data_IF_557407028744
#
_entry.id   IF_557407028744
#
_cell.length_a   1.000
_cell.length_b   1.000
_cell.length_c   1.000
_cell.angle_alpha   90.00
_cell.angle_beta   90.00
_cell.angle_gamma   90.00
#
_symmetry.space_group_name_H-M   'P 1'
#
loop_
_entity.id
_entity.type
_entity.pdbx_description
1 polymer ?
#
# COMPACT_ATOMS: atom_id res chain seq x y z
N UNK A 1 16.55 -10.82 -4.86
CA UNK A 1 16.79 -10.31 -3.62
C UNK A 1 16.12 -8.61 -3.84
N UNK A 2 16.74 -8.02 -4.94
CA UNK A 2 16.73 -6.61 -4.70
C UNK A 2 15.34 -6.32 -5.43
N UNK A 3 14.64 -7.36 -6.24
CA UNK A 3 13.12 -6.75 -6.70
C UNK A 3 12.02 -7.03 -5.90
N UNK A 4 12.21 -8.08 -4.58
CA UNK A 4 11.51 -8.61 -3.67
C UNK A 4 11.50 -7.16 -2.67
N UNK A 5 12.59 -6.90 -2.17
CA UNK A 5 13.26 -5.98 -1.44
C UNK A 5 12.31 -4.56 -1.94
N UNK A 6 12.48 -4.11 -3.24
CA UNK A 6 11.66 -3.05 -4.08
C UNK A 6 10.23 -3.06 -3.72
N UNK A 7 9.81 -3.81 -4.32
CA UNK A 7 8.19 -4.19 -3.87
C UNK A 7 7.69 -4.57 -2.58
N UNK A 8 8.36 -4.82 -1.45
CA UNK A 8 8.40 -4.81 0.11
C UNK A 8 8.06 -3.29 0.59
N UNK A 9 9.23 -2.37 0.18
CA UNK A 9 9.45 -0.67 0.04
C UNK A 9 8.59 -0.14 -0.13
N UNK A 10 8.19 -0.49 -1.77
CA UNK A 10 7.16 0.72 -2.58
C UNK A 10 5.83 0.23 -1.85
N UNK A 11 5.34 -0.94 -1.42
CA UNK A 11 4.00 -1.65 -1.49
C UNK A 11 3.97 -0.94 -0.13
N UNK A 12 4.65 -0.65 1.13
CA UNK A 12 4.34 -0.58 2.75
C UNK A 12 4.51 0.66 2.04
N UNK A 13 5.17 1.59 1.64
CA UNK A 13 5.29 3.33 1.36
C UNK A 13 3.84 3.53 0.89
N UNK A 14 3.35 2.95 -0.35
CA UNK A 14 1.84 3.37 -0.95
C UNK A 14 0.51 2.92 0.07
N UNK A 15 1.16 1.67 1.07
CA UNK A 15 -0.15 1.55 1.87
C UNK A 15 0.16 2.89 3.07
N UNK A 16 1.09 2.86 3.44
CA UNK A 16 1.04 4.23 4.80
C UNK A 16 0.74 5.49 3.65
N UNK A 17 1.02 5.96 2.57
CA UNK A 17 0.32 6.79 2.43
C UNK A 17 -0.97 7.32 1.20
N UNK A 18 -1.31 6.41 1.02
CA UNK A 18 -2.78 6.74 0.32
C UNK A 18 -3.51 6.04 1.62
N UNK A 19 -2.93 5.17 3.00
CA UNK A 19 -4.00 5.09 3.87
C UNK A 19 -3.88 6.50 4.77
N UNK A 20 -2.89 7.39 4.98
CA UNK A 20 -3.06 8.63 5.60
C UNK A 20 -3.52 9.54 4.50
N UNK A 21 -3.66 9.45 3.21
CA UNK A 21 -4.77 10.41 2.80
C UNK A 21 -6.46 9.83 2.73
N UNK A 22 -6.38 8.55 3.19
CA UNK A 22 -7.69 8.35 3.07
C UNK A 22 -8.30 8.76 4.46
N UNK A 23 -7.44 8.44 5.79
CA UNK A 23 -7.51 8.87 7.11
C UNK A 23 -7.99 10.53 7.52
N UNK A 24 -6.86 11.11 6.44
CA UNK A 24 -6.91 12.57 6.19
C UNK A 24 -7.98 13.49 5.39
N UNK A 25 -8.76 12.46 4.54
CA UNK A 25 -9.68 13.56 3.72
C UNK A 25 -10.85 14.11 4.12
N UNK A 26 -10.94 15.68 4.14
CA UNK A 26 -12.15 15.84 4.57
C UNK A 26 -13.43 15.48 4.36
N UNK A 27 -14.51 15.77 5.06
CA UNK A 27 -16.08 14.70 4.95
C UNK A 27 -16.50 15.80 3.47
N UNK A 28 -15.85 16.67 3.04
CA UNK A 28 -16.72 17.13 1.56
C UNK A 28 -16.08 16.23 0.31
N UNK A 29 -14.98 15.60 0.46
CA UNK A 29 -14.48 14.65 -0.94
C UNK A 29 -15.22 13.88 -1.48
N UNK A 30 -14.92 14.11 -2.40
CA UNK A 30 -15.55 13.20 -3.22
C UNK A 30 -15.33 11.47 -3.13
N UNK A 31 -16.38 10.88 -2.20
CA UNK A 31 -16.54 9.04 -1.82
C UNK A 31 -15.81 8.41 -2.67
N UNK A 32 -15.82 8.49 -4.08
CA UNK A 32 -15.00 7.98 -4.68
C UNK A 32 -13.41 8.60 -4.78
N UNK A 33 -12.73 9.48 -4.40
CA UNK A 33 -11.56 9.61 -4.35
C UNK A 33 -11.24 8.82 -3.03
N UNK A 34 -11.79 8.72 -1.90
CA UNK A 34 -11.72 8.18 -0.75
C UNK A 34 -11.51 6.68 -0.93
N UNK A 35 -12.52 5.98 -1.54
CA UNK A 35 -12.56 4.69 -1.99
C UNK A 35 -11.05 4.39 -2.57
N UNK A 36 -10.80 4.85 -3.60
CA UNK A 36 -9.51 4.85 -4.27
C UNK A 36 -8.56 5.00 -3.42
N UNK A 37 -8.60 5.94 -2.79
CA UNK A 37 -7.28 6.00 -1.55
C UNK A 37 -7.00 4.79 -0.94
N UNK A 38 -8.66 4.19 -0.39
CA UNK A 38 -8.58 3.21 0.51
C UNK A 38 -8.18 1.84 -0.53
N UNK A 39 -8.60 1.23 -1.77
CA UNK A 39 -8.24 0.81 -2.46
C UNK A 39 -6.68 0.81 -2.43
N UNK A 40 -5.89 1.39 -2.87
CA UNK A 40 -4.70 1.69 -3.20
C UNK A 40 -3.65 0.99 -2.12
N UNK A 41 -4.29 1.88 -0.79
CA UNK A 41 -3.68 1.27 0.49
C UNK A 41 -3.93 0.22 0.19
N UNK A 42 -5.27 -0.77 0.36
CA UNK A 42 -5.21 -2.05 0.52
C UNK A 42 -4.22 -3.05 -0.46
N UNK A 43 -4.03 -2.23 -1.86
CA UNK A 43 -2.89 -2.77 -2.84
C UNK A 43 -1.43 -2.72 -2.62
N UNK A 44 -1.25 -1.84 -1.75
CA UNK A 44 -0.03 -1.53 -1.30
C UNK A 44 0.14 -2.39 -0.47
N UNK A 45 -0.23 -2.52 0.61
CA UNK A 45 -0.35 -3.50 2.07
C UNK A 45 -0.37 -4.98 1.78
N UNK A 46 -1.26 -5.38 0.74
CA UNK A 46 -1.37 -6.79 -0.45
C UNK A 46 0.39 -6.98 -0.72
N UNK A 47 0.53 -5.92 -1.68
CA UNK A 47 2.16 -6.06 -2.44
C UNK A 47 3.21 -6.10 -1.26
N UNK A 48 2.97 -6.02 -0.20
CA UNK A 48 4.45 -5.34 0.69
C UNK A 48 4.54 -6.54 1.91
N UNK A 49 2.89 -7.53 1.66
CA UNK A 49 3.01 -8.70 2.91
C UNK A 49 3.05 -9.92 1.72
N UNK A 50 2.83 -10.18 0.30
CA UNK A 50 3.50 -10.72 -0.66
C UNK A 50 4.59 -11.17 -0.78
N UNK A 51 5.61 -9.51 -0.56
CA UNK A 51 6.72 -9.74 -1.29
C UNK A 51 7.69 -10.22 0.16
N UNK A 52 7.33 -9.51 1.51
CA UNK A 52 7.27 -10.47 2.45
C UNK A 52 7.89 -11.91 2.28
N UNK A 53 6.95 -12.26 2.38
CA UNK A 53 6.01 -14.22 2.45
C UNK A 53 7.65 -14.27 0.94
N UNK A 54 7.39 -13.76 -0.18
CA UNK A 54 8.86 -14.37 -1.19
C UNK A 54 10.08 -13.91 -0.33
N UNK A 55 10.85 -12.92 0.26
CA UNK A 55 11.75 -12.68 1.14
C UNK A 55 11.73 -13.70 1.71
N UNK A 56 10.96 -14.50 2.51
CA UNK A 56 11.08 -15.17 3.91
C UNK A 56 11.35 -16.75 2.90
N UNK A 57 11.08 -16.57 1.97
CA UNK A 57 11.50 -18.16 1.00
C UNK A 57 12.42 -17.80 -0.03
N UNK A 58 13.50 -17.23 0.07
CA UNK A 58 14.71 -17.05 -0.65
C UNK A 58 14.50 -16.31 -2.72
N UNK A 59 13.34 -15.25 -2.16
CA UNK A 59 13.62 -14.44 -2.92
C UNK A 59 15.04 -13.58 -3.08
#
# INVERSE_FOLDING_TARGET
MKTCATVFTIGWGAALAFGWIALAAPPEEPTQLQTLNIALAALGAGAGLWAWVRIRRGC
#
